data_IF_770643179812
#
_entry.id   IF_770643179812
#
_cell.length_a   1.000
_cell.length_b   1.000
_cell.length_c   1.000
_cell.angle_alpha   90.00
_cell.angle_beta   90.00
_cell.angle_gamma   90.00
#
_symmetry.space_group_name_H-M   'P 1'
#
loop_
_entity.id
_entity.type
_entity.pdbx_description
1 polymer ?
#
# COMPACT_ATOMS: atom_id res chain seq x y z
N UNK A 1 8.56 8.07 18.89
CA UNK A 1 9.22 6.55 18.31
C UNK A 1 9.31 5.48 18.09
N UNK A 2 8.64 4.57 18.18
CA UNK A 2 8.80 3.43 18.43
C UNK A 2 9.56 2.34 18.53
N UNK A 3 11.01 1.99 19.07
CA UNK A 3 11.85 1.24 18.73
C UNK A 3 11.55 -0.47 18.22
N UNK A 4 11.63 -0.76 17.19
CA UNK A 4 11.46 -1.84 16.57
C UNK A 4 12.82 -2.48 17.14
N UNK A 5 12.11 -3.88 18.18
CA UNK A 5 13.09 -4.72 18.68
C UNK A 5 14.24 -5.58 18.11
N UNK A 6 15.21 -4.97 16.90
CA UNK A 6 16.66 -5.14 17.03
C UNK A 6 16.70 -5.86 15.39
N UNK A 7 15.44 -5.59 14.31
CA UNK A 7 15.88 -5.96 12.75
C UNK A 7 15.29 -5.32 11.79
N UNK A 8 14.11 -4.55 11.93
CA UNK A 8 13.71 -3.10 11.04
C UNK A 8 13.58 -2.39 11.35
N UNK A 9 14.73 -1.21 10.91
CA UNK A 9 14.84 -0.42 11.44
C UNK A 9 13.97 1.01 10.76
N UNK A 10 13.00 0.92 9.56
CA UNK A 10 11.95 2.08 9.47
C UNK A 10 11.39 1.12 8.60
N UNK A 11 10.07 1.33 8.53
CA UNK A 11 8.97 0.78 7.48
C UNK A 11 8.28 1.83 6.83
N UNK A 12 8.51 2.37 6.06
CA UNK A 12 7.68 3.59 5.22
C UNK A 12 6.33 2.85 4.63
N UNK A 13 5.37 3.73 4.50
CA UNK A 13 3.99 3.27 3.69
C UNK A 13 4.65 3.49 2.28
N UNK A 14 4.50 2.78 1.07
CA UNK A 14 5.16 2.90 0.17
C UNK A 14 4.01 3.27 -0.62
N UNK A 15 3.40 4.45 -1.18
CA UNK A 15 2.36 4.89 -2.19
C UNK A 15 3.46 5.24 -3.16
N UNK A 16 3.16 3.96 -4.42
CA UNK A 16 3.93 3.60 -6.18
C UNK A 16 3.15 4.88 -6.75
N UNK A 17 4.10 5.44 -7.27
CA UNK A 17 3.13 6.23 -8.56
C UNK A 17 3.84 5.10 -10.08
N UNK A 18 3.11 5.46 -10.83
CA UNK A 18 3.09 4.63 -12.06
C UNK A 18 4.47 4.95 -12.63
N UNK A 19 5.22 3.94 -13.41
CA UNK A 19 6.24 4.20 -13.92
C UNK A 19 6.72 5.02 -14.77
N UNK A 20 5.68 5.57 -15.83
CA UNK A 20 5.54 6.36 -16.17
C UNK A 20 5.71 7.86 -16.04
N UNK A 21 5.45 7.77 -14.66
CA UNK A 21 5.67 9.13 -13.77
C UNK A 21 7.27 9.44 -12.82
N UNK A 22 7.99 8.30 -13.22
CA UNK A 22 9.35 8.77 -12.58
C UNK A 22 10.37 8.48 -13.84
N UNK A 23 10.01 8.64 -14.89
CA UNK A 23 11.45 8.85 -15.96
C UNK A 23 12.13 10.22 -16.15
N UNK A 24 11.52 11.29 -15.41
CA UNK A 24 12.43 12.08 -15.48
C UNK A 24 13.37 12.22 -13.92
N UNK A 25 14.34 11.12 -13.41
CA UNK A 25 15.74 11.17 -13.15
C UNK A 25 15.61 10.79 -11.56
N UNK A 26 14.28 9.82 -11.06
CA UNK A 26 13.73 9.28 -10.22
C UNK A 26 13.81 7.61 -10.40
N UNK A 27 14.58 6.98 -9.72
CA UNK A 27 14.51 5.51 -9.17
C UNK A 27 12.94 4.89 -8.96
N UNK A 28 12.00 4.71 -9.71
CA UNK A 28 11.14 4.03 -9.60
C UNK A 28 11.30 2.73 -8.71
N UNK A 29 10.38 2.01 -7.33
CA UNK A 29 11.16 0.87 -7.15
C UNK A 29 10.56 -0.30 -7.58
N UNK A 30 11.32 -0.94 -7.70
CA UNK A 30 11.26 -1.92 -8.39
C UNK A 30 10.98 -3.02 -7.33
N UNK A 31 9.61 -3.77 -7.44
CA UNK A 31 9.13 -4.75 -6.19
C UNK A 31 9.57 -6.37 -6.68
N UNK A 32 10.02 -6.10 -7.79
CA UNK A 32 10.81 -8.07 -7.68
C UNK A 32 11.76 -7.90 -7.37
N UNK A 33 12.95 -6.68 -6.85
CA UNK A 33 14.27 -6.89 -6.31
C UNK A 33 14.13 -6.98 -4.51
N UNK A 34 12.70 -6.96 -3.85
CA UNK A 34 12.30 -7.21 -2.84
C UNK A 34 12.63 -8.75 -2.24
N UNK A 35 13.81 -9.06 -1.42
CA UNK A 35 14.31 -10.07 -1.05
C UNK A 35 14.40 -10.16 0.23
N UNK A 36 13.72 -9.75 1.02
CA UNK A 36 13.57 -9.77 2.49
C UNK A 36 12.69 -9.01 3.14
N UNK A 37 11.90 -9.25 4.31
CA UNK A 37 10.60 -7.98 4.79
C UNK A 37 9.40 -8.94 4.23
N UNK A 38 8.72 -7.90 4.55
CA UNK A 38 6.72 -7.83 4.02
C UNK A 38 6.61 -6.62 3.69
N UNK A 39 5.39 -6.55 2.54
CA UNK A 39 5.29 -4.98 1.79
C UNK A 39 3.50 -5.33 1.94
N UNK A 40 2.54 -3.86 2.61
CA UNK A 40 1.66 -3.73 2.46
C UNK A 40 1.33 -2.84 1.47
N UNK A 41 0.94 -2.61 0.03
CA UNK A 41 0.59 -1.69 -0.61
C UNK A 41 -0.57 -0.79 -0.60
N UNK A 42 -0.75 0.42 -0.49
CA UNK A 42 -2.14 1.21 -0.11
C UNK A 42 -1.90 2.01 -1.05
N UNK A 43 -3.47 2.44 -2.06
CA UNK A 43 -3.94 3.47 -2.38
C UNK A 43 -4.97 4.01 -2.80
N UNK A 44 -5.78 5.44 -2.70
CA UNK A 44 -6.70 5.78 -3.05
C UNK A 44 -7.54 5.44 -4.42
N UNK A 45 -8.72 5.39 -4.36
CA UNK A 45 -9.39 5.29 -5.75
C UNK A 45 -9.82 5.95 -6.32
N UNK A 46 -9.61 7.22 -5.63
CA UNK A 46 -9.30 8.63 -7.00
C UNK A 46 -8.53 8.81 -7.32
N UNK A 47 -7.28 8.61 -6.88
CA UNK A 47 -5.75 8.50 -7.44
C UNK A 47 -5.71 7.51 -8.75
N UNK A 48 -5.97 7.75 -9.65
CA UNK A 48 -6.08 7.29 -11.33
C UNK A 48 -4.90 7.70 -12.11
N UNK A 49 -4.27 8.63 -11.85
CA UNK A 49 -3.34 9.11 -12.51
C UNK A 49 -1.78 8.93 -12.13
N UNK A 50 -1.49 8.98 -11.07
CA UNK A 50 -0.59 8.76 -10.04
C UNK A 50 -0.11 7.30 -9.32
N UNK A 51 -1.61 7.03 -8.80
CA UNK A 51 -1.27 5.51 -8.19
C UNK A 51 -2.54 4.64 -8.39
N UNK A 52 -2.64 4.60 -9.84
CA UNK A 52 -4.12 3.94 -10.06
C UNK A 52 -4.14 2.27 -9.80
N UNK A 53 -5.14 1.79 -9.26
CA UNK A 53 -5.58 0.18 -8.66
C UNK A 53 -5.25 -0.34 -9.98
N UNK A 54 -5.51 -0.69 -10.91
CA UNK A 54 -5.27 -0.90 -12.27
C UNK A 54 -4.19 -0.48 -13.31
N UNK A 55 -4.47 -1.04 -14.45
CA UNK A 55 -3.69 -0.63 -15.39
C UNK A 55 -3.95 -1.14 -16.88
N UNK A 56 -4.38 -0.43 -18.12
CA UNK A 56 -5.15 -0.86 -19.35
C UNK A 56 -4.57 -1.66 -20.24
N UNK A 57 -3.15 -1.87 -20.13
CA UNK A 57 -2.26 -2.74 -20.78
C UNK A 57 -1.60 -4.01 -19.89
N UNK A 58 -1.17 -5.04 -19.91
CA UNK A 58 -0.32 -5.99 -19.29
C UNK A 58 1.00 -5.24 -18.83
N UNK A 59 1.44 -5.65 -17.69
CA UNK A 59 2.74 -5.39 -17.47
C UNK A 59 4.04 -5.43 -18.30
N UNK A 60 3.95 -6.95 -18.40
CA UNK A 60 5.04 -7.19 -19.62
C UNK A 60 5.21 -6.65 -20.83
N UNK A 61 4.43 -5.64 -21.58
CA UNK A 61 4.30 -4.52 -22.26
C UNK A 61 4.72 -3.28 -21.99
N UNK A 62 4.01 -2.62 -20.82
CA UNK A 62 4.29 -1.17 -20.41
C UNK A 62 5.26 -1.26 -18.98
N UNK A 63 5.67 -2.22 -18.21
CA UNK A 63 5.97 -1.90 -16.91
C UNK A 63 4.61 -1.94 -16.08
N UNK A 64 5.31 -1.94 -14.71
CA UNK A 64 4.17 -1.64 -13.83
C UNK A 64 3.58 -0.31 -13.70
N UNK A 65 2.85 0.02 -14.24
CA UNK A 65 1.97 1.13 -13.92
C UNK A 65 0.71 1.18 -13.06
N UNK A 66 0.53 0.35 -12.16
CA UNK A 66 -0.57 0.07 -11.40
C UNK A 66 -0.17 -0.30 -9.99
N UNK A 67 -1.07 -0.13 -8.55
CA UNK A 67 -1.29 -1.12 -7.54
C UNK A 67 -1.10 -2.28 -7.72
N UNK A 68 -1.87 -3.00 -8.66
CA UNK A 68 -2.34 -4.22 -8.75
C UNK A 68 -0.89 -5.07 -9.85
N UNK A 69 -0.52 -4.15 -10.80
CA UNK A 69 0.93 -4.73 -10.95
C UNK A 69 2.24 -4.52 -10.44
N UNK A 70 2.12 -3.96 -9.18
CA UNK A 70 3.45 -3.94 -8.58
C UNK A 70 3.04 -5.19 -7.59
N UNK A 71 1.78 -5.30 -7.12
CA UNK A 71 1.66 -6.65 -5.81
C UNK A 71 1.79 -7.66 -6.68
N UNK A 72 1.71 -7.84 -7.93
CA UNK A 72 1.76 -9.39 -8.62
C UNK A 72 3.23 -9.50 -8.88
N UNK A 73 4.07 -8.56 -9.08
CA UNK A 73 5.23 -8.45 -9.46
C UNK A 73 6.39 -8.37 -8.20
N UNK A 74 6.08 -8.61 -7.09
CA UNK A 74 6.50 -8.83 -5.65
C UNK A 74 6.88 -10.51 -5.69
N UNK A 75 7.53 -11.11 -5.52
CA UNK A 75 7.65 -12.56 -5.29
C UNK A 75 7.03 -13.33 -4.29
N UNK A 76 6.58 -14.44 -4.61
CA UNK A 76 5.52 -15.39 -4.06
C UNK A 76 6.04 -15.37 -2.42
N UNK A 77 7.80 -15.59 -2.16
CA UNK A 77 8.07 -15.71 -0.75
C UNK A 77 8.18 -14.46 0.38
N UNK A 78 7.85 -13.54 -0.41
CA UNK A 78 7.68 -11.87 0.72
C UNK A 78 5.81 -12.24 1.14
N UNK A 79 6.16 -11.81 2.03
CA UNK A 79 4.32 -11.72 2.73
C UNK A 79 4.28 -10.42 2.27
N UNK A 80 2.70 -10.34 1.57
CA UNK A 80 2.40 -8.98 0.41
C UNK A 80 0.75 -9.09 1.15
N UNK A 81 0.30 -7.70 0.97
CA UNK A 81 -0.95 -7.06 1.32
C UNK A 81 -1.24 -5.88 -0.29
N UNK A 82 -2.53 -6.25 -0.43
CA UNK A 82 -2.87 -4.80 -1.16
C UNK A 82 -3.99 -4.57 -1.17
N UNK A 83 -4.41 -3.19 -0.87
CA UNK A 83 -6.01 -2.61 -0.50
C UNK A 83 -5.82 -1.36 -1.16
N UNK A 84 -7.22 -1.31 -1.49
CA UNK A 84 -7.49 0.57 -2.45
C UNK A 84 -8.48 1.14 -1.18
N UNK A 85 -8.07 2.34 -0.57
CA UNK A 85 -9.10 3.24 0.59
C UNK A 85 -10.29 3.28 -0.71
N UNK A 86 -11.62 3.73 -0.45
CA UNK A 86 -12.74 4.37 -1.28
C UNK A 86 -12.56 5.74 -1.17
N UNK A 87 -12.31 6.48 -2.01
CA UNK A 87 -12.65 8.19 -1.99
C UNK A 87 -11.22 8.61 -2.43
N UNK A 88 -10.15 8.77 -1.50
CA UNK A 88 -9.04 9.37 -1.05
C UNK A 88 -8.16 9.78 -3.20
N UNK A 89 -7.74 10.72 -2.87
CA UNK A 89 -7.01 11.14 -4.01
C UNK A 89 -5.28 11.06 -3.64
N UNK A 90 -4.27 11.11 -4.57
CA UNK A 90 -2.93 11.21 -4.34
C UNK A 90 -2.37 11.85 -3.16
N UNK A 91 -3.21 12.93 -2.96
CA UNK A 91 -2.28 13.81 -1.83
C UNK A 91 -2.63 13.74 -0.57
N UNK A 92 -3.69 12.78 -0.61
CA UNK A 92 -4.59 12.01 0.83
C UNK A 92 -3.88 12.06 1.48
N UNK A 93 -2.91 10.87 1.28
CA UNK A 93 -1.51 10.28 2.25
C UNK A 93 -0.87 11.51 2.76
N UNK A 94 -0.69 12.79 2.55
CA UNK A 94 0.43 13.71 3.52
C UNK A 94 -0.04 14.13 4.56
N UNK A 95 -1.28 13.68 5.40
CA UNK A 95 -1.07 13.26 6.84
C UNK A 95 -2.19 14.66 7.19
N UNK A 96 -2.64 14.98 6.50
CA UNK A 96 -3.93 16.13 6.55
C UNK A 96 -5.10 15.79 7.34
N UNK A 97 -6.12 15.71 8.11
CA UNK A 97 -7.28 15.57 8.47
C UNK A 97 -8.57 15.37 7.70
N UNK A 98 -8.43 17.00 6.74
CA UNK A 98 -9.28 17.67 6.32
C UNK A 98 -8.78 18.19 4.86
N UNK A 99 -7.76 17.83 4.75
CA UNK A 99 -6.99 17.80 3.22
C UNK A 99 -6.61 19.70 3.35
N UNK A 100 -7.07 20.72 4.24
CA UNK A 100 -6.47 21.67 4.54
C UNK A 100 -5.65 22.77 3.94
N UNK A 101 -4.30 21.56 4.24
CA UNK A 101 -3.19 22.24 4.21
C UNK A 101 -2.33 21.18 3.54
N UNK A 102 -2.93 20.44 2.32
CA UNK A 102 -2.78 19.21 1.64
C UNK A 102 -2.53 19.97 0.74
N UNK A 103 -1.29 19.23 -0.39
CA UNK A 103 -1.54 19.49 -1.96
C UNK A 103 -2.69 19.27 -2.25
N UNK A 104 -2.94 19.80 -3.83
CA UNK A 104 -4.06 19.73 -4.36
C UNK A 104 -3.89 18.60 -5.73
N UNK A 105 -4.30 17.30 -5.68
CA UNK A 105 -5.45 17.55 -5.58
C UNK A 105 -6.21 16.55 -3.68
N UNK A 106 -6.80 16.91 -3.27
CA UNK A 106 -7.15 16.17 -1.69
C UNK A 106 -8.28 15.99 -1.49
N UNK A 107 -9.03 14.59 -1.51
CA UNK A 107 -10.47 15.06 -1.31
C UNK A 107 -11.18 14.13 -0.19
N UNK A 108 -10.24 13.61 0.96
CA UNK A 108 -11.08 13.21 1.63
C UNK A 108 -10.09 13.32 3.13
N UNK A 109 -8.83 12.90 2.77
CA UNK A 109 -7.89 13.31 3.95
C UNK A 109 -7.90 12.17 4.50
N UNK A 110 -6.14 11.84 5.20
CA UNK A 110 -5.69 10.79 5.87
C UNK A 110 -6.13 9.53 6.74
N UNK A 111 -7.40 9.95 7.65
CA UNK A 111 -7.88 8.81 8.36
C UNK A 111 -8.40 7.67 7.92
N UNK A 112 -8.80 7.56 6.77
CA UNK A 112 -9.15 6.36 6.38
C UNK A 112 -7.84 5.20 5.93
N UNK A 113 -6.68 5.74 6.05
CA UNK A 113 -5.00 5.39 5.86
C UNK A 113 -4.65 4.91 7.42
N UNK A 114 -5.23 4.55 8.29
CA UNK A 114 -4.72 5.16 9.56
C UNK A 114 -5.35 3.53 10.40
N UNK A 115 -5.84 3.13 9.69
CA UNK A 115 -6.51 1.55 10.50
C UNK A 115 -5.85 0.58 9.77
N UNK A 116 -5.72 -0.33 8.91
CA UNK A 116 -4.78 -1.29 8.14
C UNK A 116 -3.17 -1.20 7.63
N UNK A 117 -3.03 -0.11 7.68
CA UNK A 117 -1.38 0.44 7.73
C UNK A 117 -1.13 0.28 9.24
N UNK A 118 -1.57 0.90 9.90
CA UNK A 118 -1.15 0.24 11.07
C UNK A 118 -1.39 -0.62 11.80
N UNK A 119 -2.15 -1.63 11.61
CA UNK A 119 -2.34 -3.08 11.98
C UNK A 119 -1.24 -3.82 10.88
N UNK A 120 -1.08 -3.30 9.74
CA UNK A 120 0.18 -4.08 9.12
C UNK A 120 1.53 -3.81 10.34
N UNK A 121 1.76 -2.35 10.33
CA UNK A 121 3.29 -2.39 11.07
C UNK A 121 2.90 -2.57 12.65
N UNK A 122 1.67 -2.73 13.33
CA UNK A 122 2.43 -3.21 14.24
C UNK A 122 2.46 -5.10 14.31
N UNK A 123 1.68 -5.43 13.17
CA UNK A 123 1.81 -7.39 13.26
C UNK A 123 3.85 -7.36 12.99
N UNK A 124 4.06 -6.34 11.91
CA UNK A 124 5.36 -7.03 11.44
C UNK A 124 6.46 -6.27 12.08
N UNK A 125 6.37 -5.15 12.91
CA UNK A 125 7.39 -4.80 13.83
C UNK A 125 7.22 -4.99 15.03
N UNK A 126 5.93 -5.18 15.57
CA UNK A 126 5.39 -4.92 17.06
C UNK A 126 5.57 -7.05 17.78
N UNK A 127 4.96 -7.88 16.27
CA UNK A 127 4.94 -8.73 16.58
C UNK A 127 3.51 -9.12 17.11
N UNK A 128 2.50 -8.09 17.01
CA UNK A 128 1.10 -7.68 17.05
C UNK A 128 0.35 -8.87 16.83
N UNK A 129 0.31 -9.87 17.67
CA UNK A 129 -0.76 -11.27 17.40
C UNK A 129 -2.11 -10.34 16.83
N UNK A 130 -2.78 -9.33 17.50
CA UNK A 130 -4.18 -9.08 17.59
C UNK A 130 -4.19 -8.17 16.31
N UNK A 131 -3.15 -7.69 16.07
CA UNK A 131 -2.77 -6.73 14.89
C UNK A 131 -3.00 -7.94 13.44
N UNK A 132 -1.81 -8.60 13.63
CA UNK A 132 -1.95 -9.90 12.48
C UNK A 132 -3.40 -10.77 12.13
N UNK A 133 -3.72 -10.88 12.86
CA UNK A 133 -5.24 -11.31 13.07
C UNK A 133 -6.45 -10.67 11.79
N UNK A 134 -6.01 -9.54 11.24
CA UNK A 134 -6.80 -8.46 10.57
C UNK A 134 -6.45 -9.13 8.90
N UNK A 135 -5.00 -9.94 9.13
CA UNK A 135 -4.51 -10.28 7.70
C UNK A 135 -4.56 -11.80 7.05
N UNK A 136 -5.42 -13.07 8.23
CA UNK A 136 -5.81 -13.92 8.27
C UNK A 136 -6.67 -14.10 7.44
N UNK A 137 -6.83 -15.46 6.98
CA UNK A 137 -8.11 -15.74 5.77
C UNK A 137 -9.49 -15.21 6.12
N UNK A 138 -9.61 -15.14 7.57
CA UNK A 138 -10.89 -14.78 7.94
C UNK A 138 -11.03 -13.15 8.46
N UNK A 139 -9.75 -12.41 8.49
CA UNK A 139 -9.71 -11.63 9.19
C UNK A 139 -10.52 -10.73 8.71
N UNK A 140 -10.26 -9.06 9.44
CA UNK A 140 -11.63 -7.98 9.00
C UNK A 140 -10.87 -7.48 7.46
N UNK A 141 -9.37 -7.54 7.35
CA UNK A 141 -9.06 -7.15 5.76
C UNK A 141 -9.82 -7.78 5.14
N UNK A 142 -10.19 -9.34 4.90
CA UNK A 142 -10.82 -9.83 3.68
C UNK A 142 -12.15 -9.24 3.80
N UNK A 143 -13.12 -9.14 4.90
CA UNK A 143 -14.70 -8.93 5.06
C UNK A 143 -15.18 -7.84 4.27
N UNK A 144 -16.40 -7.82 3.28
CA UNK A 144 -16.63 -6.51 3.00
C UNK A 144 -16.41 -5.37 3.64
N UNK A 145 -16.13 -4.51 3.11
CA UNK A 145 -15.83 -3.40 3.64
C UNK A 145 -16.49 -1.63 2.89
N UNK A 146 -17.36 -1.27 3.30
CA UNK A 146 -17.60 -0.35 2.20
C UNK A 146 -16.60 0.56 1.59
N UNK A 147 -15.35 1.44 2.94
CA UNK A 147 -14.67 2.08 2.51
C UNK A 147 -13.19 1.33 1.68
N UNK A 148 -13.03 0.15 1.67
CA UNK A 148 -11.95 -0.81 1.34
C UNK A 148 -11.97 -1.88 0.02
N UNK A 149 -11.94 -1.79 -0.90
CA UNK A 149 -11.70 -2.81 -2.01
C UNK A 149 -10.03 -3.23 -2.50
N UNK A 150 -10.07 -4.07 -3.25
CA UNK A 150 -8.41 -4.58 -3.65
C UNK A 150 -8.62 -5.24 -2.38
N UNK A 151 -9.11 -5.66 -1.37
CA UNK A 151 -8.24 -6.31 -0.52
C UNK A 151 -7.90 -8.28 -0.74
N UNK A 152 -6.92 -8.14 -0.92
CA UNK A 152 -5.94 -9.09 -1.17
C UNK A 152 -4.41 -9.57 -0.63
N UNK A 153 -4.36 -10.47 -0.07
CA UNK A 153 -3.17 -10.50 0.78
C UNK A 153 -2.22 -12.20 0.16
N UNK A 154 -0.85 -12.29 0.44
CA UNK A 154 -0.11 -13.67 0.11
C UNK A 154 0.55 -13.63 1.39
N UNK A 155 -0.04 -14.32 2.79
CA UNK A 155 0.96 -14.05 3.41
C UNK A 155 1.52 -15.63 3.80
N UNK A 156 2.66 -16.48 3.94
CA UNK A 156 3.13 -17.73 4.13
C UNK A 156 3.12 -17.69 5.31
N UNK A 157 2.46 -19.35 5.24
CA UNK A 157 2.33 -19.55 6.77
C UNK A 157 3.09 -20.34 7.89
#
# INVERSE_FOLDING_TARGET
MTNSGGRIKTAVPIEMPIQALCANGSWCPDTRAVVDGSVFLVNGSADFLISPSTQLLPAQLIGPQSMQAYYEAIPATIPKAWGTLIGPNHNDVQGQPDCARASFPCTTGVYGYLGYPTAWLAAQLLGDQDAMRAFTARGEFFAPNPNWANQIADIPN
#
